data_IF_153140436958
#
_entry.id   IF_153140436958
#
_cell.length_a   1.000
_cell.length_b   1.000
_cell.length_c   1.000
_cell.angle_alpha   90.00
_cell.angle_beta   90.00
_cell.angle_gamma   90.00
#
_symmetry.space_group_name_H-M   'P 1'
#
loop_
_entity.id
_entity.type
_entity.pdbx_description
1 polymer ?
#
# COMPACT_ATOMS: atom_id res chain seq x y z
N UNK A 1 4.29 -28.19 -2.62
CA UNK A 1 4.43 -28.78 -1.38
C UNK A 1 2.72 -28.07 -0.55
N UNK A 2 1.98 -29.05 0.26
CA UNK A 2 0.39 -28.94 0.27
C UNK A 2 0.32 -27.38 1.21
N UNK A 3 -0.79 -27.23 1.36
CA UNK A 3 -1.59 -25.90 2.57
C UNK A 3 -1.40 -26.69 3.82
N UNK A 4 -0.77 -28.08 4.21
CA UNK A 4 -0.31 -28.46 5.58
C UNK A 4 0.83 -27.73 5.48
N UNK A 5 2.02 -28.28 4.83
CA UNK A 5 3.17 -27.50 5.34
C UNK A 5 3.47 -26.15 5.60
N UNK A 6 2.64 -25.26 4.82
CA UNK A 6 1.98 -24.07 5.03
C UNK A 6 1.78 -23.80 6.62
N UNK A 7 0.84 -24.29 6.79
CA UNK A 7 0.21 -24.23 8.20
C UNK A 7 1.31 -24.83 9.10
N UNK A 8 2.22 -25.47 8.89
CA UNK A 8 2.88 -26.58 9.97
C UNK A 8 4.04 -25.17 10.15
N UNK A 9 4.49 -24.45 8.84
CA UNK A 9 5.68 -23.46 9.29
C UNK A 9 4.98 -22.05 9.80
N UNK A 10 3.72 -21.47 10.22
CA UNK A 10 2.72 -20.83 10.81
C UNK A 10 3.63 -21.40 12.47
N UNK A 11 2.97 -22.86 13.09
CA UNK A 11 3.21 -23.52 14.00
C UNK A 11 4.52 -23.42 14.33
N UNK A 12 5.63 -23.31 13.46
CA UNK A 12 7.66 -23.46 14.28
C UNK A 12 7.58 -22.40 15.40
N UNK A 13 7.27 -20.78 14.56
CA UNK A 13 7.43 -19.66 15.60
C UNK A 13 6.59 -18.90 15.47
N UNK A 14 5.37 -19.05 16.08
CA UNK A 14 3.70 -18.43 16.33
C UNK A 14 4.62 -17.16 17.21
N UNK A 15 4.92 -16.03 16.19
CA UNK A 15 4.47 -14.74 16.72
C UNK A 15 3.05 -14.18 16.65
N UNK A 16 2.84 -13.78 17.86
CA UNK A 16 1.11 -12.86 17.36
C UNK A 16 1.61 -11.03 16.76
N UNK A 17 1.59 -11.48 15.67
CA UNK A 17 1.86 -10.57 14.78
C UNK A 17 1.38 -8.93 14.68
N UNK A 18 -0.55 -9.70 14.37
CA UNK A 18 -1.39 -8.72 15.31
C UNK A 18 -0.84 -7.64 16.49
N UNK A 19 -0.99 -8.83 17.67
CA UNK A 19 -0.79 -8.21 18.87
C UNK A 19 0.54 -7.10 19.10
N UNK A 20 1.54 -7.87 18.28
CA UNK A 20 2.91 -7.12 18.34
C UNK A 20 2.85 -5.32 17.75
N UNK A 21 2.06 -5.91 16.23
CA UNK A 21 1.81 -4.49 15.56
C UNK A 21 0.82 -3.55 16.17
N UNK A 22 -0.30 -3.85 16.78
CA UNK A 22 -0.57 -2.63 17.46
C UNK A 22 0.05 -1.94 18.71
N UNK A 23 1.18 -2.86 19.32
CA UNK A 23 1.78 -2.03 20.16
C UNK A 23 2.97 -1.32 19.88
N UNK A 24 3.83 -1.86 18.40
CA UNK A 24 4.14 -1.25 17.47
C UNK A 24 3.90 -0.07 16.94
N UNK A 25 2.44 0.47 16.76
CA UNK A 25 1.79 1.24 15.87
C UNK A 25 2.30 2.36 16.92
N UNK A 26 2.31 1.94 18.19
CA UNK A 26 1.53 3.08 19.10
C UNK A 26 2.99 3.87 19.80
N UNK A 27 4.00 2.88 19.52
CA UNK A 27 5.35 3.03 19.95
C UNK A 27 6.14 4.35 18.43
N UNK A 28 6.17 3.49 17.07
CA UNK A 28 6.18 3.96 16.28
C UNK A 28 5.20 5.69 15.95
N UNK A 29 4.32 5.82 16.03
CA UNK A 29 4.20 7.36 16.32
C UNK A 29 4.12 8.09 17.10
N UNK A 30 4.74 7.24 18.28
CA UNK A 30 5.56 8.20 19.36
C UNK A 30 7.16 8.88 18.73
N UNK A 31 7.66 7.85 17.78
CA UNK A 31 8.83 8.48 17.58
C UNK A 31 8.81 9.09 16.04
N UNK A 32 7.92 9.11 15.22
CA UNK A 32 7.09 9.90 14.44
C UNK A 32 6.88 11.42 14.78
N UNK A 33 6.17 11.52 16.14
CA UNK A 33 6.15 12.70 16.32
C UNK A 33 7.33 13.30 17.44
N UNK A 34 8.24 12.85 17.31
CA UNK A 34 9.64 13.27 17.89
C UNK A 34 9.99 13.94 16.97
N UNK A 35 10.09 12.68 15.54
CA UNK A 35 10.93 13.11 14.86
C UNK A 35 10.50 14.37 13.88
N UNK A 36 9.30 14.29 13.77
CA UNK A 36 8.19 15.80 13.32
C UNK A 36 9.02 16.91 14.08
N UNK A 37 8.96 16.73 15.01
CA UNK A 37 9.22 17.90 16.08
C UNK A 37 10.99 18.49 15.89
N UNK A 38 11.54 17.59 15.92
CA UNK A 38 13.11 17.69 15.26
C UNK A 38 13.38 18.43 13.90
N UNK A 39 12.39 17.56 13.09
CA UNK A 39 12.77 18.54 11.57
C UNK A 39 12.33 19.30 11.91
N UNK A 40 11.07 19.82 12.29
CA UNK A 40 10.57 21.16 12.25
C UNK A 40 11.27 22.34 13.03
N UNK A 41 12.31 22.01 14.04
CA UNK A 41 12.73 22.84 14.51
C UNK A 41 14.16 23.36 14.04
N UNK A 42 14.48 22.28 12.51
CA UNK A 42 15.77 22.27 11.72
C UNK A 42 14.95 23.64 10.55
N UNK A 43 13.80 23.33 10.35
CA UNK A 43 13.34 24.24 9.45
C UNK A 43 12.30 25.12 9.52
N UNK A 44 12.38 25.54 10.16
CA UNK A 44 11.56 26.84 11.15
C UNK A 44 12.44 27.91 11.60
N UNK A 45 11.43 29.40 11.00
CA UNK A 45 12.91 30.68 11.43
C UNK A 45 11.16 31.40 11.78
N UNK A 46 11.40 32.05 12.74
CA UNK A 46 10.65 33.07 13.58
C UNK A 46 9.25 32.20 13.82
N UNK A 47 9.13 31.12 14.04
CA UNK A 47 8.22 30.71 13.83
C UNK A 47 7.07 29.75 12.80
N UNK A 48 7.60 30.13 11.67
CA UNK A 48 6.96 29.41 10.44
C UNK A 48 8.42 28.63 9.71
N UNK A 49 7.70 27.89 8.88
CA UNK A 49 8.45 26.98 7.74
C UNK A 49 9.13 27.94 6.96
N UNK A 50 10.30 27.67 6.54
CA UNK A 50 11.54 28.71 5.90
C UNK A 50 11.83 27.78 5.01
N UNK A 51 11.86 28.24 3.76
CA UNK A 51 11.67 27.05 2.64
C UNK A 51 13.33 27.39 1.74
N UNK A 52 14.21 28.13 2.01
CA UNK A 52 15.73 27.88 2.24
C UNK A 52 15.70 26.91 3.50
N UNK A 53 15.17 26.63 4.46
CA UNK A 53 15.97 25.32 5.59
C UNK A 53 15.53 24.72 5.38
N UNK A 54 13.96 24.57 4.55
CA UNK A 54 13.46 23.05 3.86
C UNK A 54 14.47 22.36 2.95
N UNK A 55 14.94 23.12 1.99
CA UNK A 55 15.51 23.00 0.65
C UNK A 55 17.11 22.54 1.53
N UNK A 56 17.68 23.24 2.37
CA UNK A 56 18.55 23.29 2.94
C UNK A 56 18.96 21.60 3.92
N UNK A 57 17.67 21.50 4.33
CA UNK A 57 17.29 20.09 4.89
C UNK A 57 16.08 19.05 4.10
N UNK A 58 16.51 19.14 3.02
CA UNK A 58 15.96 18.12 2.15
C UNK A 58 15.59 17.23 2.70
N UNK A 59 16.98 16.24 2.68
CA UNK A 59 17.07 14.57 3.21
C UNK A 59 16.92 14.19 4.74
N UNK A 60 16.10 15.44 5.48
CA UNK A 60 15.60 15.46 6.48
C UNK A 60 13.72 15.53 6.57
N UNK A 61 13.46 16.24 5.27
CA UNK A 61 11.91 16.98 5.64
C UNK A 61 11.43 15.41 4.14
N UNK A 62 12.27 14.78 3.44
CA UNK A 62 11.95 14.30 2.61
C UNK A 62 11.76 12.76 3.32
N UNK A 63 12.42 12.10 4.15
CA UNK A 63 13.32 11.26 5.19
C UNK A 63 12.08 10.72 6.28
N UNK A 64 11.46 12.25 6.70
CA UNK A 64 9.90 12.11 7.68
C UNK A 64 8.86 12.21 6.66
N UNK A 65 9.10 12.03 6.07
CA UNK A 65 8.09 12.07 4.59
C UNK A 65 7.42 10.13 4.58
N UNK A 66 8.89 9.93 4.49
CA UNK A 66 9.24 8.18 4.35
C UNK A 66 8.86 7.62 5.32
N UNK A 67 9.30 8.31 6.81
CA UNK A 67 8.94 7.62 7.99
C UNK A 67 7.51 7.56 8.27
N UNK A 68 6.91 8.35 7.91
CA UNK A 68 5.33 8.94 8.10
C UNK A 68 4.40 7.96 6.97
N UNK A 69 5.02 7.55 6.27
CA UNK A 69 4.66 6.37 5.68
C UNK A 69 5.15 4.77 5.85
N UNK A 70 5.69 4.75 6.59
CA UNK A 70 6.31 3.76 6.97
C UNK A 70 5.48 3.65 8.46
N UNK A 71 5.36 4.00 9.53
CA UNK A 71 4.10 4.13 10.09
C UNK A 71 3.18 4.52 9.80
N UNK A 72 2.26 4.70 8.99
CA UNK A 72 1.11 4.57 8.54
C UNK A 72 1.05 3.34 8.03
N UNK A 73 2.24 2.39 7.13
CA UNK A 73 1.98 1.10 6.54
C UNK A 73 1.66 0.13 7.48
N UNK A 74 2.14 0.29 8.72
CA UNK A 74 2.38 -0.66 9.66
C UNK A 74 1.31 -0.50 9.89
N UNK A 75 0.32 0.91 10.81
CA UNK A 75 -1.31 0.91 11.14
C UNK A 75 -2.01 0.32 10.32
N UNK A 76 -1.80 0.38 9.02
CA UNK A 76 -3.04 0.21 8.13
C UNK A 76 -2.91 -1.30 8.20
N UNK A 77 -1.70 -2.33 7.75
CA UNK A 77 -1.65 -3.71 8.21
C UNK A 77 -2.54 -4.01 9.26
N UNK A 78 -2.75 -3.77 10.60
CA UNK A 78 -2.74 -4.06 11.57
C UNK A 78 -4.49 -3.45 11.59
N UNK A 79 -4.38 -2.47 11.29
CA UNK A 79 -5.88 -2.21 10.76
C UNK A 79 -6.73 -3.23 9.65
N UNK A 80 -6.20 -3.84 8.79
CA UNK A 80 -6.75 -4.52 7.26
C UNK A 80 -6.79 -5.74 8.57
N UNK A 81 -5.77 -6.68 9.14
CA UNK A 81 -5.85 -7.80 10.50
C UNK A 81 -7.21 -7.32 10.78
N UNK A 82 -7.60 -7.01 11.26
CA UNK A 82 -8.56 -6.48 12.67
C UNK A 82 -9.93 -6.50 11.79
N UNK A 83 -9.86 -5.55 10.75
CA UNK A 83 -11.26 -5.45 9.65
C UNK A 83 -11.36 -7.21 9.06
N UNK A 84 -10.79 -7.80 8.71
CA UNK A 84 -11.10 -9.17 8.16
C UNK A 84 -10.58 -10.26 9.29
N UNK A 85 -10.81 -9.83 10.60
CA UNK A 85 -11.02 -10.63 11.48
C UNK A 85 -12.36 -10.61 12.08
N UNK A 86 -13.31 -9.53 11.86
CA UNK A 86 -14.46 -9.00 12.11
C UNK A 86 -15.37 -9.88 11.08
N UNK A 87 -14.69 -9.69 9.99
CA UNK A 87 -15.73 -10.44 8.81
C UNK A 87 -15.04 -11.92 8.85
N UNK A 88 -14.43 -12.66 9.32
CA UNK A 88 -14.22 -13.95 9.49
C UNK A 88 -13.31 -14.28 8.27
N UNK A 89 -12.83 -13.39 7.16
CA UNK A 89 -12.21 -13.92 6.30
C UNK A 89 -10.46 -13.73 6.72
N UNK A 90 -10.28 -13.21 7.65
CA UNK A 90 -8.50 -13.17 8.04
C UNK A 90 -7.65 -14.63 8.15
N UNK A 91 -7.91 -14.92 7.05
CA UNK A 91 -6.82 -16.61 6.54
C UNK A 91 -5.65 -16.78 6.94
N UNK A 92 -4.87 -17.87 6.31
CA UNK A 92 -3.64 -17.97 6.39
C UNK A 92 -2.75 -17.14 5.68
N UNK A 93 -3.36 -16.85 4.17
CA UNK A 93 -2.12 -16.08 3.57
C UNK A 93 -2.57 -14.67 4.54
N UNK A 94 -3.38 -13.73 4.94
CA UNK A 94 -3.41 -12.52 5.32
C UNK A 94 -2.58 -12.73 6.60
N UNK A 95 -2.97 -13.77 7.62
CA UNK A 95 -1.75 -13.79 8.85
C UNK A 95 -0.11 -13.66 8.09
N UNK A 96 -0.10 -14.48 7.84
CA UNK A 96 1.36 -14.02 6.41
C UNK A 96 2.11 -12.96 5.96
N UNK A 97 0.55 -12.54 5.43
CA UNK A 97 1.07 -10.69 4.54
C UNK A 97 1.43 -10.06 5.98
N UNK A 98 0.54 -10.11 6.78
CA UNK A 98 0.32 -8.83 7.55
C UNK A 98 1.89 -9.48 8.29
N UNK A 99 1.73 -10.57 8.83
CA UNK A 99 3.17 -10.87 9.61
C UNK A 99 4.39 -9.98 8.95
N UNK A 100 4.80 -10.33 7.82
CA UNK A 100 6.09 -10.59 6.71
C UNK A 100 5.67 -9.29 6.49
N UNK A 101 4.61 -8.36 6.39
CA UNK A 101 4.78 -6.60 6.35
C UNK A 101 5.40 -6.11 7.27
N UNK A 102 4.39 -5.94 8.48
CA UNK A 102 5.07 -5.72 9.95
C UNK A 102 6.76 -6.11 10.16
N UNK A 103 6.86 -6.96 10.07
CA UNK A 103 8.46 -7.28 10.62
C UNK A 103 9.38 -6.84 9.50
N UNK A 104 9.36 -6.49 8.15
CA UNK A 104 10.09 -6.05 7.02
C UNK A 104 10.23 -4.39 7.20
N UNK A 105 8.34 -3.35 7.30
CA UNK A 105 8.77 -2.22 8.21
C UNK A 105 9.31 -1.89 9.02
N UNK A 106 9.25 -2.51 10.46
CA UNK A 106 10.07 -2.32 11.60
C UNK A 106 10.95 -2.41 10.97
N UNK A 107 11.83 -3.65 10.77
CA UNK A 107 13.25 -3.69 10.57
C UNK A 107 13.67 -2.63 9.20
N UNK A 108 12.31 -1.77 8.62
CA UNK A 108 13.65 -0.94 7.77
C UNK A 108 13.57 0.29 8.37
N UNK A 109 12.28 0.55 9.40
CA UNK A 109 12.23 1.83 10.03
C UNK A 109 13.98 1.93 10.95
N UNK A 110 14.00 0.77 11.33
CA UNK A 110 15.42 0.51 12.70
C UNK A 110 16.38 0.95 11.68
N UNK A 111 16.83 0.14 10.58
CA UNK A 111 17.88 -0.08 9.35
C UNK A 111 18.19 0.88 8.67
N UNK A 112 17.03 1.40 8.24
CA UNK A 112 17.30 2.68 7.36
C UNK A 112 15.90 2.76 6.12
N UNK A 113 15.50 3.28 6.00
CA UNK A 113 13.94 3.29 5.13
C UNK A 113 14.82 3.62 3.78
N UNK A 114 14.89 2.71 2.29
CA UNK A 114 15.77 3.18 0.93
C UNK A 114 13.77 4.21 0.14
N UNK A 115 14.56 5.48 0.51
CA UNK A 115 14.20 6.10 -0.25
C UNK A 115 13.94 6.66 -2.15
N UNK A 116 15.18 6.30 -2.46
CA UNK A 116 15.62 5.68 -3.81
C UNK A 116 16.99 4.56 -3.46
N UNK A 117 17.43 3.90 -4.73
CA UNK A 117 18.24 2.55 -4.25
C UNK A 117 19.74 3.38 -4.26
N UNK A 118 19.74 4.82 -3.74
CA UNK A 118 21.05 4.91 -3.73
C UNK A 118 20.78 5.86 -2.13
N UNK A 119 19.23 5.92 -1.66
CA UNK A 119 19.00 7.47 -0.69
C UNK A 119 18.13 6.22 0.20
N UNK A 120 19.14 5.74 1.45
CA UNK A 120 18.51 5.22 2.88
C UNK A 120 18.55 6.38 3.90
N UNK A 121 17.06 6.88 4.20
CA UNK A 121 17.32 7.52 5.22
C UNK A 121 16.82 6.54 6.47
N UNK A 122 17.61 6.93 8.25
CA UNK A 122 17.51 6.52 9.06
C UNK A 122 17.20 7.84 9.98
N UNK A 123 16.91 6.65 11.26
CA UNK A 123 16.00 7.87 12.37
C UNK A 123 17.56 8.92 12.78
N UNK A 124 18.48 8.57 12.71
CA UNK A 124 19.36 9.87 12.74
C UNK A 124 19.63 11.08 11.69
N UNK A 125 19.12 10.54 10.62
CA UNK A 125 18.95 11.57 9.33
C UNK A 125 17.76 12.88 10.24
N UNK A 126 17.14 12.22 10.85
CA UNK A 126 15.90 13.23 11.48
C UNK A 126 16.16 13.68 13.00
N UNK A 127 17.31 13.32 13.18
CA UNK A 127 17.91 14.06 14.31
C UNK A 127 17.30 13.67 15.92
N UNK A 128 17.14 12.27 15.42
CA UNK A 128 16.72 11.24 17.15
C UNK A 128 18.03 11.02 17.63
N UNK A 129 17.85 11.33 19.29
CA UNK A 129 18.94 10.55 19.61
C UNK A 129 19.29 9.40 20.05
N UNK A 130 20.50 9.36 19.83
CA UNK A 130 20.90 7.54 20.14
C UNK A 130 20.67 6.76 21.29
N UNK A 131 20.00 7.36 22.32
CA UNK A 131 19.02 6.98 23.62
C UNK A 131 17.67 6.67 23.15
N UNK A 132 17.37 7.48 22.36
CA UNK A 132 15.83 7.42 22.01
C UNK A 132 15.96 5.98 20.80
N UNK A 133 17.00 6.22 19.93
CA UNK A 133 16.53 4.98 19.31
C UNK A 133 17.40 3.57 19.60
N UNK A 134 18.24 3.91 20.42
CA UNK A 134 18.67 2.34 21.67
C UNK A 134 17.46 2.05 22.04
N UNK A 135 16.42 2.82 22.99
CA UNK A 135 15.48 2.42 23.46
C UNK A 135 14.44 1.85 22.46
N UNK A 136 13.85 2.43 21.70
CA UNK A 136 13.16 1.63 20.08
C UNK A 136 13.66 0.68 19.68
N UNK A 137 14.48 0.08 19.54
CA UNK A 137 15.23 -1.19 19.00
C UNK A 137 15.19 -2.16 20.00
N UNK A 138 15.48 -1.39 21.43
CA UNK A 138 15.02 -2.03 22.86
C UNK A 138 13.85 -3.03 23.19
N UNK A 139 12.49 -1.97 22.24
CA UNK A 139 11.35 -2.11 22.88
C UNK A 139 10.85 -3.57 22.12
N UNK A 140 10.27 -4.43 22.83
CA UNK A 140 10.17 -5.87 22.70
C UNK A 140 9.07 -6.42 21.69
N UNK A 141 8.17 -5.36 21.58
CA UNK A 141 6.93 -5.39 20.10
C UNK A 141 8.19 -5.20 18.89
N UNK A 142 8.90 -4.26 19.05
CA UNK A 142 9.30 -3.62 18.00
C UNK A 142 10.46 -4.85 17.70
N UNK A 143 11.49 -5.12 18.51
CA UNK A 143 12.45 -6.29 18.40
C UNK A 143 12.03 -7.71 17.88
N UNK A 144 11.17 -8.00 18.57
CA UNK A 144 10.45 -8.92 18.14
C UNK A 144 9.67 -9.31 16.69
N UNK A 145 8.93 -7.90 16.61
CA UNK A 145 8.34 -8.25 14.71
C UNK A 145 9.76 -8.23 13.76
N UNK A 146 10.62 -7.41 14.33
CA UNK A 146 12.13 -7.15 13.28
C UNK A 146 13.01 -8.44 12.65
N UNK A 147 12.79 -9.10 14.54
CA UNK A 147 13.77 -10.46 14.06
C UNK A 147 12.21 -11.44 13.42
N UNK A 148 11.35 -11.75 14.01
CA UNK A 148 10.67 -12.85 13.82
C UNK A 148 9.59 -12.21 12.58
N UNK A 149 9.02 -10.95 12.02
CA UNK A 149 8.25 -10.95 11.16
C UNK A 149 8.54 -11.67 9.91
N UNK A 150 9.35 -11.15 9.05
CA UNK A 150 10.31 -11.31 8.17
C UNK A 150 11.12 -12.50 7.74
N UNK A 151 11.17 -14.08 7.95
CA UNK A 151 11.69 -14.77 8.09
C UNK A 151 12.30 -15.79 6.71
N UNK A 152 12.46 -16.46 6.45
CA UNK A 152 13.10 -17.13 4.97
C UNK A 152 11.19 -18.27 5.31
N UNK A 153 11.37 -19.10 6.34
CA UNK A 153 10.03 -19.49 6.51
C UNK A 153 9.07 -19.24 6.27
N UNK A 154 8.60 -18.46 6.53
CA UNK A 154 7.30 -17.21 6.59
C UNK A 154 7.22 -17.03 5.10
N UNK A 155 8.27 -16.56 4.64
CA UNK A 155 8.03 -16.12 2.88
C UNK A 155 7.95 -17.17 1.95
N UNK A 156 8.33 -18.49 2.41
CA UNK A 156 8.36 -19.69 1.90
C UNK A 156 7.02 -20.34 2.43
N UNK A 157 5.96 -20.31 3.25
CA UNK A 157 5.07 -20.33 3.34
C UNK A 157 3.74 -19.53 2.24
N UNK A 158 4.03 -18.76 2.81
CA UNK A 158 3.17 -17.19 1.96
C UNK A 158 3.62 -17.93 0.34
N UNK A 159 4.47 -18.09 0.14
CA UNK A 159 4.45 -18.49 -1.63
C UNK A 159 4.05 -19.90 -1.69
N UNK A 160 3.78 -20.58 -1.04
CA UNK A 160 3.04 -21.64 -1.10
C UNK A 160 1.51 -21.62 -1.44
N UNK A 161 1.06 -20.87 -0.45
CA UNK A 161 0.04 -19.91 -0.34
C UNK A 161 -0.69 -19.41 -2.04
N UNK A 162 0.21 -18.94 -2.33
CA UNK A 162 0.13 -17.63 -3.51
C UNK A 162 0.66 -18.79 -4.70
N UNK A 163 1.29 -19.93 -4.69
CA UNK A 163 0.92 -20.61 -6.01
C UNK A 163 -0.06 -22.07 -6.01
N UNK A 164 -0.77 -22.02 -4.94
CA UNK A 164 -2.25 -22.33 -4.70
C UNK A 164 -3.34 -21.84 -5.07
N UNK A 165 -2.96 -20.32 -4.75
CA UNK A 165 -4.05 -19.46 -5.30
C UNK A 165 -4.11 -19.00 -6.41
N UNK A 166 -5.84 -19.42 -7.40
CA UNK A 166 -5.78 -18.92 -8.79
C UNK A 166 -6.96 -17.52 -8.45
N UNK A 167 -6.68 -17.00 -7.61
CA UNK A 167 -7.19 -15.63 -7.29
C UNK A 167 -6.56 -14.39 -8.36
N UNK A 168 -7.12 -13.35 -8.73
CA UNK A 168 -6.61 -12.44 -8.99
C UNK A 168 -6.17 -11.18 -8.42
N UNK A 169 -5.98 -11.66 -6.94
CA UNK A 169 -5.17 -11.07 -6.02
C UNK A 169 -4.55 -11.65 -5.04
N UNK A 170 -3.62 -11.33 -4.33
CA UNK A 170 -3.06 -12.50 -3.45
C UNK A 170 -3.91 -12.15 -1.43
N UNK A 171 -4.45 -12.76 -1.38
CA UNK A 171 -4.91 -12.07 0.09
C UNK A 171 -6.88 -11.81 -0.81
N UNK A 172 -7.40 -11.69 0.60
CA UNK A 172 -8.64 -11.09 0.76
C UNK A 172 -8.58 -9.48 0.84
N UNK A 173 -9.48 -8.69 -0.12
CA UNK A 173 -9.26 -7.16 -0.19
C UNK A 173 -10.09 -6.62 0.28
N UNK A 174 -10.67 -7.23 1.81
CA UNK A 174 -11.89 -6.37 2.52
C UNK A 174 -13.43 -5.63 1.98
N UNK A 175 -12.95 -6.01 0.92
CA UNK A 175 -13.61 -5.01 -0.55
C UNK A 175 -15.29 -5.70 -0.14
N UNK A 176 -16.57 -4.65 -0.02
CA UNK A 176 -17.72 -5.26 -0.22
C UNK A 176 -18.09 -5.57 -1.45
N UNK A 177 -19.32 -6.34 -1.01
CA UNK A 177 -19.86 -7.62 -2.19
C UNK A 177 -20.53 -6.40 -3.81
N UNK A 178 -20.22 -5.34 -3.83
CA UNK A 178 -20.84 -4.56 -4.86
C UNK A 178 -19.58 -4.36 -5.55
N UNK A 179 -18.39 -3.68 -4.86
CA UNK A 179 -16.85 -3.08 -5.26
C UNK A 179 -16.18 -4.47 -5.93
N UNK A 180 -16.55 -5.93 -5.19
CA UNK A 180 -15.79 -7.13 -5.56
C UNK A 180 -16.95 -7.51 -6.71
N UNK A 181 -17.69 -7.68 -7.16
CA UNK A 181 -18.33 -7.75 -8.11
C UNK A 181 -17.86 -6.81 -9.57
N UNK A 182 -17.85 -5.12 -9.41
CA UNK A 182 -16.97 -4.59 -10.49
C UNK A 182 -15.84 -4.89 -10.47
N UNK A 183 -14.74 -5.17 -9.31
CA UNK A 183 -13.52 -5.44 -10.07
C UNK A 183 -13.66 -6.95 -10.71
N UNK A 184 -14.68 -7.47 -10.82
CA UNK A 184 -14.78 -9.03 -12.07
C UNK A 184 -14.82 -8.37 -13.03
N UNK A 185 -16.02 -7.70 -13.21
CA UNK A 185 -16.16 -7.09 -14.43
C UNK A 185 -15.16 -6.43 -15.20
N UNK A 186 -14.72 -5.69 -14.57
CA UNK A 186 -13.84 -4.77 -15.11
C UNK A 186 -12.88 -5.70 -15.38
N UNK A 187 -11.73 -6.87 -14.72
CA UNK A 187 -11.34 -7.78 -14.96
C UNK A 187 -11.45 -8.46 -16.44
N UNK A 188 -13.05 -8.96 -16.07
CA UNK A 188 -13.32 -9.89 -17.39
C UNK A 188 -12.89 -8.91 -18.92
N UNK A 189 -13.13 -7.85 -18.77
CA UNK A 189 -13.04 -6.46 -19.75
C UNK A 189 -11.25 -6.61 -20.09
N UNK A 190 -10.72 -6.23 -19.08
CA UNK A 190 -9.34 -6.11 -19.44
C UNK A 190 -8.42 -7.39 -19.91
N UNK A 191 -9.35 -8.74 -19.03
CA UNK A 191 -8.53 -9.59 -19.80
C UNK A 191 -8.94 -10.37 -21.59
N UNK A 192 -10.45 -9.76 -21.66
CA UNK A 192 -10.65 -10.07 -22.90
C UNK A 192 -9.94 -9.16 -23.83
N UNK A 193 -9.97 -7.58 -23.50
CA UNK A 193 -10.02 -6.87 -24.91
C UNK A 193 -8.57 -6.08 -24.64
N UNK A 194 -8.02 -5.89 -23.60
CA UNK A 194 -6.51 -5.26 -23.28
C UNK A 194 -5.59 -6.19 -23.59
N UNK A 195 -5.54 -7.05 -22.77
CA UNK A 195 -3.97 -7.53 -22.04
C UNK A 195 -3.38 -8.54 -23.51
N UNK A 196 -4.43 -9.08 -24.08
CA UNK A 196 -3.83 -9.69 -25.22
C UNK A 196 -3.52 -9.05 -26.05
N UNK A 197 -3.96 -7.70 -26.60
CA UNK A 197 -3.80 -6.84 -27.43
C UNK A 197 -2.38 -5.92 -27.55
N UNK A 198 -2.11 -5.44 -25.80
CA UNK A 198 -1.25 -4.36 -25.40
C UNK A 198 -0.01 -4.49 -25.81
N UNK A 199 0.32 -5.53 -26.06
CA UNK A 199 1.87 -6.27 -26.80
C UNK A 199 2.15 -5.89 -28.64
N UNK A 200 0.75 -5.90 -29.23
CA UNK A 200 0.66 -5.57 -30.55
C UNK A 200 0.14 -4.23 -30.54
N UNK A 201 -0.26 -3.66 -29.59
CA UNK A 201 0.04 -1.76 -29.85
C UNK A 201 1.48 -1.19 -29.54
N UNK A 202 1.97 -1.67 -29.31
CA UNK A 202 3.35 -1.73 -28.52
C UNK A 202 4.14 -1.80 -29.74
N UNK A 203 4.22 -2.76 -30.13
CA UNK A 203 4.77 -3.25 -31.52
C UNK A 203 4.78 -2.14 -32.81
N UNK A 204 3.69 -2.18 -32.88
CA UNK A 204 2.98 -1.31 -33.87
C UNK A 204 3.01 0.40 -33.78
N UNK A 205 3.26 0.83 -32.70
CA UNK A 205 3.64 2.45 -31.83
C UNK A 205 2.39 2.83 -31.96
N UNK A 206 0.89 1.77 -31.82
CA UNK A 206 0.19 2.45 -31.95
C UNK A 206 -0.48 3.06 -30.49
N UNK A 207 -1.68 3.88 -30.84
CA UNK A 207 -2.67 4.44 -29.75
C UNK A 207 -3.34 3.00 -29.33
N UNK A 208 -4.01 3.40 -28.03
CA UNK A 208 -5.17 2.39 -27.65
C UNK A 208 -6.10 3.10 -28.62
N UNK A 209 -6.47 1.41 -28.94
CA UNK A 209 -7.94 1.57 -30.26
C UNK A 209 -8.68 2.24 -29.72
N UNK A 210 -9.61 3.38 -30.22
CA UNK A 210 -11.42 3.69 -30.09
C UNK A 210 -12.12 2.85 -29.57
N UNK A 211 -12.14 1.54 -30.14
CA UNK A 211 -13.07 0.50 -29.50
C UNK A 211 -12.86 0.20 -27.66
N UNK A 212 -11.70 0.49 -27.22
CA UNK A 212 -11.49 -0.10 -26.10
C UNK A 212 -11.96 1.34 -25.38
N UNK A 213 -11.45 2.25 -26.09
CA UNK A 213 -12.32 3.42 -24.98
C UNK A 213 -13.76 3.59 -25.11
N UNK A 214 -14.77 3.42 -26.27
CA UNK A 214 -15.88 2.81 -26.37
C UNK A 214 -16.45 2.08 -25.12
N UNK A 215 -15.99 0.89 -24.88
CA UNK A 215 -15.94 -0.28 -24.27
C UNK A 215 -15.97 0.29 -22.78
N UNK A 216 -14.74 1.55 -22.58
CA UNK A 216 -15.00 2.16 -21.41
C UNK A 216 -16.07 2.78 -20.99
N UNK A 217 -16.51 3.62 -21.97
CA UNK A 217 -17.54 4.51 -22.06
C UNK A 217 -19.08 3.70 -21.97
N UNK A 218 -18.93 2.55 -22.48
CA UNK A 218 -20.19 1.97 -21.97
C UNK A 218 -20.32 1.12 -20.57
N UNK A 219 -19.04 0.82 -20.14
CA UNK A 219 -19.10 0.72 -18.85
C UNK A 219 -19.16 1.96 -17.64
N UNK A 220 -19.54 2.69 -18.24
CA UNK A 220 -19.92 4.30 -17.03
C UNK A 220 -18.45 4.51 -16.28
N UNK A 221 -17.12 3.81 -16.97
CA UNK A 221 -16.07 4.50 -16.76
C UNK A 221 -15.48 5.60 -16.40
N UNK A 222 -16.22 6.53 -17.50
CA UNK A 222 -15.36 7.74 -17.27
C UNK A 222 -16.74 9.06 -16.88
N UNK A 223 -17.58 8.04 -16.37
CA UNK A 223 -18.64 8.77 -15.49
C UNK A 223 -18.63 8.25 -13.76
N UNK A 224 -17.88 7.43 -14.34
CA UNK A 224 -17.93 6.65 -12.57
C UNK A 224 -18.06 7.25 -11.30
N UNK A 225 -17.59 8.57 -10.95
CA UNK A 225 -17.49 9.23 -9.52
C UNK A 225 -18.07 10.53 -10.28
N UNK A 226 -18.61 10.48 -11.45
CA UNK A 226 -19.35 12.03 -12.04
C UNK A 226 -20.86 11.69 -10.73
N UNK A 227 -21.73 12.92 -10.57
CA UNK A 227 -22.73 13.27 -9.92
C UNK A 227 -23.94 12.53 -10.54
N UNK A 228 -24.98 11.47 -10.67
CA UNK A 228 -25.68 11.28 -11.30
C UNK A 228 -26.34 12.25 -11.69
N UNK A 229 -27.15 13.41 -11.63
CA UNK A 229 -27.41 14.87 -12.12
C UNK A 229 -26.88 15.55 -12.92
N UNK A 230 -24.99 15.15 -13.29
CA UNK A 230 -24.90 15.45 -14.58
C UNK A 230 -24.17 14.14 -15.51
N UNK A 231 -25.08 13.15 -15.35
CA UNK A 231 -25.23 11.87 -15.91
C UNK A 231 -24.20 10.78 -16.12
N UNK A 232 -23.71 11.11 -14.40
CA UNK A 232 -22.55 10.03 -14.39
C UNK A 232 -23.48 8.72 -12.85
N UNK A 233 -22.51 7.97 -12.45
CA UNK A 233 -22.83 7.14 -11.59
C UNK A 233 -22.90 7.56 -10.48
N UNK A 234 -22.17 8.35 -9.98
CA UNK A 234 -22.26 8.67 -8.08
C UNK A 234 -21.34 8.34 -7.24
N UNK A 235 -20.48 6.98 -7.93
CA UNK A 235 -19.81 5.99 -7.21
C UNK A 235 -18.69 6.82 -6.22
N UNK A 236 -18.23 5.55 -5.51
CA UNK A 236 -17.18 6.44 -4.27
C UNK A 236 -16.02 6.42 -5.28
N UNK A 237 -14.85 7.10 -4.43
CA UNK A 237 -13.52 7.05 -4.92
C UNK A 237 -12.63 5.98 -4.65
N UNK A 238 -13.19 5.02 -3.53
CA UNK A 238 -13.02 3.69 -3.74
C UNK A 238 -13.07 2.94 -5.10
N UNK A 239 -14.08 2.86 -4.87
CA UNK A 239 -14.61 2.09 -6.63
C UNK A 239 -13.89 2.62 -7.93
N UNK A 240 -13.56 3.62 -7.86
CA UNK A 240 -12.55 4.57 -8.74
C UNK A 240 -11.18 3.77 -8.69
N UNK A 241 -10.80 3.22 -7.14
CA UNK A 241 -9.31 3.03 -7.17
C UNK A 241 -9.27 1.50 -8.02
N UNK A 242 -10.53 0.91 -7.33
CA UNK A 242 -11.00 -0.75 -7.76
C UNK A 242 -10.87 -1.03 -8.79
N UNK A 243 -11.57 0.23 -10.01
CA UNK A 243 -11.48 0.22 -11.61
C UNK A 243 -10.20 0.43 -11.75
N UNK A 244 -9.45 1.53 -11.48
CA UNK A 244 -8.39 2.05 -12.28
C UNK A 244 -7.19 1.08 -11.53
N UNK A 245 -7.06 -0.08 -10.75
CA UNK A 245 -6.51 -0.66 -10.28
C UNK A 245 -6.46 -2.00 -12.02
N UNK A 246 -7.45 -2.38 -11.90
CA UNK A 246 -8.13 -3.77 -12.97
C UNK A 246 -7.68 -2.93 -14.43
N UNK A 247 -8.08 -1.95 -14.54
CA UNK A 247 -7.65 -1.79 -15.66
C UNK A 247 -6.44 -1.09 -16.30
N UNK A 248 -5.01 -0.77 -15.56
CA UNK A 248 -3.91 -0.59 -14.91
C UNK A 248 -2.79 -2.28 -14.95
N UNK A 249 -3.81 -3.21 -14.29
CA UNK A 249 -3.07 -4.43 -14.40
C UNK A 249 -2.96 -4.96 -15.75
N UNK A 250 -4.10 -4.54 -16.59
CA UNK A 250 -3.83 -5.07 -18.32
C UNK A 250 -2.60 -4.15 -18.93
N UNK A 251 -2.86 -2.68 -18.92
CA UNK A 251 -2.25 -1.79 -19.13
C UNK A 251 -2.47 -0.04 -18.96
N UNK A 252 -1.17 -0.14 -18.33
CA UNK A 252 -1.40 1.60 -17.17
C UNK A 252 -1.60 2.71 -18.54
N UNK A 253 -1.77 2.56 -19.25
CA UNK A 253 -2.25 3.69 -20.39
C UNK A 253 -3.86 3.53 -20.49
N UNK A 254 -4.65 2.46 -20.09
CA UNK A 254 -6.37 2.15 -19.83
C UNK A 254 -6.63 2.68 -18.85
N UNK A 255 -6.20 2.67 -18.12
CA UNK A 255 -6.44 2.74 -16.38
C UNK A 255 -6.37 4.56 -16.50
N UNK A 256 -5.10 5.32 -16.85
CA UNK A 256 -4.83 6.49 -17.04
C UNK A 256 -6.64 7.59 -17.89
N UNK A 257 -6.79 6.69 -18.95
CA UNK A 257 -8.20 7.14 -19.45
C UNK A 257 -9.04 7.32 -18.72
N UNK A 258 -9.47 6.82 -17.52
CA UNK A 258 -10.45 6.71 -16.61
C UNK A 258 -9.93 8.48 -15.76
N UNK A 259 -8.45 8.01 -15.26
CA UNK A 259 -8.59 8.88 -14.47
C UNK A 259 -8.25 10.43 -15.01
N UNK A 260 -8.16 10.35 -16.43
CA UNK A 260 -7.80 11.63 -16.91
C UNK A 260 -9.66 12.40 -16.99
N UNK A 261 -10.78 11.62 -16.77
CA UNK A 261 -12.27 11.56 -16.96
C UNK A 261 -12.48 12.44 -15.40
N UNK A 262 -12.00 11.42 -14.18
CA UNK A 262 -12.22 11.69 -13.36
C UNK A 262 -11.65 12.91 -12.60
N UNK A 263 -10.62 13.42 -12.99
CA UNK A 263 -9.67 14.77 -12.57
C UNK A 263 -9.96 15.85 -13.42
N UNK A 264 -10.60 15.74 -14.58
CA UNK A 264 -11.14 16.92 -15.48
C UNK A 264 -12.74 17.06 -14.84
N UNK A 265 -13.33 16.18 -14.80
CA UNK A 265 -14.64 15.86 -13.65
C UNK A 265 -14.77 16.61 -12.84
N UNK A 266 -13.78 16.33 -11.75
CA UNK A 266 -13.82 16.93 -10.50
C UNK A 266 -12.98 18.61 -10.10
N UNK A 267 -11.88 19.00 -11.15
CA UNK A 267 -11.80 20.33 -11.60
C UNK A 267 -12.98 21.04 -11.89
N UNK A 268 -14.04 20.56 -12.75
CA UNK A 268 -15.04 21.30 -12.91
C UNK A 268 -16.10 21.61 -11.84
N UNK A 269 -16.18 20.73 -11.08
CA UNK A 269 -17.23 20.51 -10.13
C UNK A 269 -17.07 21.76 -9.05
N UNK A 270 -15.63 21.53 -8.60
CA UNK A 270 -14.67 22.49 -7.98
C UNK A 270 -15.08 22.09 -6.19
#
# INVERSE_FOLDING_TARGET
MSSSAALQALDAAPIDAVALGRTATNVLQSVLAEATSQVRARVSEGGKLSSKLLDAEQRASHGLAWLATYVFGVRELVHYADSLTETGQFGATERLLVQIGLGEYVAQILGGIPMSQGEIVRLEDLFLGSEAIAALRAEPAIAELARGGNTAESRAALAALIRESHGGTVGESGLDETMAAMRTEIRRFVEAEVAPHAHEWHLKNAYIPMEIIQGLADLGVFGLTIPEEYGGLGLSKEAMCVVTEELSRGYIGVGSLGTRSEIAAELILG
#
